data_IF_500248163759
#
_entry.id   IF_500248163759
#
_cell.length_a   1.000
_cell.length_b   1.000
_cell.length_c   1.000
_cell.angle_alpha   90.00
_cell.angle_beta   90.00
_cell.angle_gamma   90.00
#
_symmetry.space_group_name_H-M   'P 1'
#
loop_
_entity.id
_entity.type
_entity.pdbx_description
1 polymer ?
#
# COMPACT_ATOMS: atom_id res chain seq x y z
N UNK A 1 -14.90 60.40 -2.71
CA UNK A 1 -13.91 59.17 -3.27
C UNK A 1 -13.99 57.92 -2.25
N UNK A 2 -14.86 57.03 -1.92
CA UNK A 2 -14.61 55.90 -0.93
C UNK A 2 -13.68 55.40 -1.17
N UNK A 3 -12.84 54.39 -0.03
CA UNK A 3 -12.28 53.30 0.19
C UNK A 3 -11.00 52.99 -0.37
N UNK A 4 -10.10 52.95 0.14
CA UNK A 4 -9.67 52.34 1.11
C UNK A 4 -9.10 51.20 0.80
N UNK A 5 -7.90 50.71 1.43
CA UNK A 5 -6.62 49.34 1.25
C UNK A 5 -6.58 48.18 1.50
N UNK A 6 -7.11 47.29 0.31
CA UNK A 6 -6.39 45.98 0.59
C UNK A 6 -5.65 45.07 0.15
N UNK A 7 -4.70 44.92 1.33
CA UNK A 7 -3.53 43.88 1.89
C UNK A 7 -3.96 42.01 1.57
N UNK A 8 -3.65 42.18 0.13
CA UNK A 8 -3.96 40.95 -0.11
C UNK A 8 -2.86 40.18 1.11
N UNK A 9 -3.23 39.15 2.16
CA UNK A 9 -2.70 37.97 2.82
C UNK A 9 -3.04 36.83 2.02
N UNK A 10 -1.94 36.25 1.44
CA UNK A 10 -1.43 34.94 0.97
C UNK A 10 -1.29 34.19 2.11
N UNK A 11 -2.21 33.12 2.80
CA UNK A 11 -1.65 31.90 3.38
C UNK A 11 -1.38 31.55 2.76
N UNK A 12 0.00 30.95 2.35
CA UNK A 12 0.72 29.66 2.25
C UNK A 12 0.30 28.25 3.24
N UNK A 13 -0.61 27.84 2.84
CA UNK A 13 -1.06 26.32 3.27
C UNK A 13 -0.12 25.49 2.92
N UNK A 14 0.96 25.62 3.89
CA UNK A 14 1.72 23.69 3.59
C UNK A 14 1.30 23.26 3.84
N UNK A 15 0.95 22.08 2.50
CA UNK A 15 0.26 20.85 2.08
C UNK A 15 1.60 20.19 3.18
N UNK A 16 0.98 19.13 4.06
CA UNK A 16 2.26 18.43 4.62
C UNK A 16 1.97 17.50 3.40
N UNK A 17 3.40 17.28 2.99
CA UNK A 17 3.74 15.92 1.96
C UNK A 17 4.08 14.98 2.87
N UNK A 18 2.94 13.95 2.70
CA UNK A 18 3.15 13.06 3.43
C UNK A 18 4.23 12.03 2.85
N UNK A 19 4.67 11.43 3.26
CA UNK A 19 6.14 11.01 2.93
C UNK A 19 5.57 9.70 2.39
N UNK A 20 6.12 9.02 1.25
CA UNK A 20 5.92 7.88 0.33
C UNK A 20 6.99 6.87 0.78
N UNK A 21 7.04 6.12 0.88
CA UNK A 21 7.84 5.07 1.60
C UNK A 21 7.40 3.66 0.32
N UNK A 22 8.20 2.63 -0.25
CA UNK A 22 8.18 1.16 -0.40
C UNK A 22 8.00 0.38 0.66
N UNK A 23 6.53 -0.28 0.69
CA UNK A 23 6.38 -1.14 1.38
C UNK A 23 6.99 -3.27 0.78
N UNK A 24 7.36 -3.81 0.50
CA UNK A 24 7.13 -5.21 0.86
C UNK A 24 6.83 -5.99 1.45
N UNK A 25 5.72 -6.79 1.02
CA UNK A 25 5.45 -8.02 1.94
C UNK A 25 6.10 -9.15 1.39
N UNK A 26 6.59 -9.99 2.27
CA UNK A 26 7.02 -11.46 1.84
C UNK A 26 6.81 -12.30 3.03
N UNK A 27 6.48 -13.73 2.83
CA UNK A 27 5.97 -14.82 3.01
C UNK A 27 6.60 -15.64 2.59
N UNK A 28 7.53 -16.66 3.53
CA UNK A 28 7.90 -18.15 3.76
C UNK A 28 6.70 -19.21 3.43
N UNK A 29 6.77 -20.00 2.29
CA UNK A 29 6.07 -20.62 2.01
C UNK A 29 6.59 -22.00 1.68
N UNK A 30 7.72 -22.00 2.26
CA UNK A 30 8.64 -23.28 1.64
C UNK A 30 8.09 -24.60 2.59
N UNK A 31 7.69 -24.49 3.52
CA UNK A 31 6.86 -25.42 4.43
C UNK A 31 5.33 -25.83 4.10
N UNK A 32 5.07 -25.19 3.39
CA UNK A 32 3.26 -25.28 2.41
C UNK A 32 3.00 -26.13 0.92
N UNK A 33 1.97 -26.13 0.92
CA UNK A 33 1.56 -26.86 -0.39
C UNK A 33 0.97 -25.78 -1.15
N UNK A 34 1.93 -25.22 -2.32
CA UNK A 34 0.91 -23.77 -2.73
C UNK A 34 0.28 -24.30 -3.84
N UNK A 35 -1.02 -23.50 -4.28
CA UNK A 35 -2.07 -23.79 -4.58
C UNK A 35 -1.58 -23.42 -5.83
N UNK A 36 -2.39 -23.89 -6.89
CA UNK A 36 -2.14 -23.93 -8.58
C UNK A 36 -2.54 -22.09 -8.95
N UNK A 37 -3.47 -21.74 -8.07
CA UNK A 37 -3.86 -20.16 -8.39
C UNK A 37 -2.59 -19.54 -7.85
N UNK A 38 -1.86 -19.96 -7.30
CA UNK A 38 -0.46 -19.13 -6.41
C UNK A 38 -0.74 -18.41 -5.32
N UNK A 39 0.00 -17.40 -4.52
CA UNK A 39 -0.09 -16.41 -3.16
C UNK A 39 -0.61 -15.43 -3.92
N UNK A 40 -1.22 -14.90 -2.74
CA UNK A 40 -2.23 -13.56 -2.82
C UNK A 40 -2.23 -13.30 -1.38
N UNK A 41 -2.43 -11.17 -1.62
CA UNK A 41 -2.59 -10.50 -0.24
C UNK A 41 -3.27 -10.24 -0.44
N UNK A 42 -4.42 -9.78 0.67
CA UNK A 42 -5.37 -8.95 1.06
C UNK A 42 -5.27 -8.65 2.28
N UNK A 43 -5.85 -6.94 1.76
CA UNK A 43 -5.58 -6.31 2.95
C UNK A 43 -6.43 -4.87 2.45
N UNK A 44 -6.68 -3.60 3.64
CA UNK A 44 -7.27 -2.66 3.30
C UNK A 44 -6.82 -1.66 2.55
N UNK A 45 -5.83 -1.77 2.32
CA UNK A 45 -5.41 -1.28 0.86
C UNK A 45 -6.09 -1.38 -0.53
N UNK A 46 -6.54 -2.56 -0.47
CA UNK A 46 -7.63 -2.73 -1.96
C UNK A 46 -8.89 -3.31 -2.28
N UNK A 47 -8.98 -3.49 -0.63
CA UNK A 47 -10.52 -3.27 -0.42
C UNK A 47 -10.97 -4.88 0.02
N UNK A 48 -9.83 -5.64 0.36
CA UNK A 48 -10.13 -7.48 1.11
C UNK A 48 -10.61 -8.19 -0.23
N UNK A 49 -10.49 -8.19 -1.50
CA UNK A 49 -10.39 -8.86 -2.50
C UNK A 49 -9.22 -9.95 -2.03
N UNK A 50 -9.88 -11.19 -2.00
CA UNK A 50 -8.62 -12.02 -1.65
C UNK A 50 -7.80 -12.52 -2.67
N UNK A 51 -8.55 -12.41 -3.77
CA UNK A 51 -7.82 -12.93 -5.31
C UNK A 51 -7.48 -11.62 -6.56
N UNK A 52 -7.38 -10.24 -5.71
CA UNK A 52 -7.25 -8.94 -6.51
C UNK A 52 -5.88 -8.71 -6.58
N UNK A 53 -4.53 -8.88 -5.99
CA UNK A 53 -3.30 -8.95 -5.63
C UNK A 53 -2.33 -10.20 -5.57
N UNK A 54 -2.24 -10.67 -7.11
CA UNK A 54 -0.95 -11.90 -6.70
C UNK A 54 0.25 -11.68 -6.28
N UNK A 55 1.23 -12.60 -5.78
CA UNK A 55 2.70 -12.38 -5.53
C UNK A 55 3.46 -12.94 -6.00
N UNK A 56 4.72 -12.27 -6.18
CA UNK A 56 5.59 -12.91 -7.44
C UNK A 56 6.33 -13.73 -6.75
N UNK A 57 6.86 -15.08 -7.01
CA UNK A 57 7.42 -15.97 -6.41
C UNK A 57 8.88 -16.06 -6.78
N UNK A 58 9.59 -15.67 -5.41
CA UNK A 58 10.94 -15.34 -5.69
C UNK A 58 12.38 -16.52 -5.97
N UNK A 59 11.77 -17.75 -6.20
CA UNK A 59 12.26 -18.75 -6.78
C UNK A 59 12.78 -19.30 -5.21
N UNK A 60 12.85 -18.71 -4.29
CA UNK A 60 13.60 -19.25 -3.20
C UNK A 60 12.29 -20.10 -2.33
N UNK A 61 11.49 -20.08 -2.48
CA UNK A 61 10.07 -20.43 -1.44
C UNK A 61 9.28 -19.42 -0.53
N UNK A 62 9.84 -18.14 -0.75
CA UNK A 62 8.99 -16.57 -0.80
C UNK A 62 8.64 -16.60 -1.46
N UNK A 63 7.24 -15.72 -1.51
CA UNK A 63 6.58 -14.60 -2.43
C UNK A 63 6.46 -13.54 -1.73
N UNK A 64 6.96 -12.44 -2.57
CA UNK A 64 6.65 -10.90 -2.25
C UNK A 64 5.53 -9.96 -3.29
N UNK A 65 4.85 -9.17 -2.48
CA UNK A 65 4.32 -8.02 -3.46
C UNK A 65 4.94 -6.85 -2.52
N UNK A 66 5.04 -5.50 -3.76
CA UNK A 66 5.84 -4.75 -3.17
C UNK A 66 4.73 -3.24 -3.47
N UNK A 67 4.53 -2.46 -2.74
CA UNK A 67 3.36 -1.33 -2.89
C UNK A 67 3.83 -0.02 -2.34
N UNK A 68 3.20 0.78 -2.89
CA UNK A 68 3.44 2.40 -2.60
C UNK A 68 2.66 2.93 -0.99
N UNK A 69 3.73 2.99 -0.22
CA UNK A 69 2.98 3.03 1.14
C UNK A 69 2.64 4.62 1.70
N UNK A 70 2.00 5.50 2.41
CA UNK A 70 2.21 6.82 2.84
C UNK A 70 2.56 6.00 3.81
N UNK A 71 3.12 6.91 4.74
CA UNK A 71 3.96 6.55 6.05
C UNK A 71 3.00 6.81 7.00
N UNK A 72 2.37 7.67 7.18
CA UNK A 72 1.27 7.62 8.08
C UNK A 72 0.18 6.74 7.95
N UNK A 73 0.17 5.46 6.73
CA UNK A 73 -1.10 4.74 6.93
C UNK A 73 -0.95 3.78 7.78
N UNK A 74 -1.92 3.28 8.26
CA UNK A 74 -2.17 1.73 8.75
C UNK A 74 -2.58 0.37 8.21
N UNK A 75 -1.92 -0.52 8.02
CA UNK A 75 -2.07 -1.52 7.11
C UNK A 75 -2.59 -2.61 7.59
N UNK A 76 -3.79 -3.25 6.98
CA UNK A 76 -4.23 -4.79 7.87
C UNK A 76 -4.09 -5.73 6.53
N UNK A 77 -3.59 -6.81 6.80
CA UNK A 77 -3.32 -7.34 5.72
C UNK A 77 -3.35 -9.18 6.29
N UNK A 78 -3.60 -10.14 5.07
CA UNK A 78 -3.29 -11.58 5.02
C UNK A 78 -2.68 -12.01 3.82
N UNK A 79 -2.16 -13.48 3.83
CA UNK A 79 -1.57 -13.60 3.00
C UNK A 79 -2.92 -14.78 2.69
N UNK A 80 -2.54 -15.42 1.58
CA UNK A 80 -3.92 -16.11 1.00
C UNK A 80 -2.84 -17.18 -0.29
N UNK A 81 -3.32 -18.82 -0.07
CA UNK A 81 -2.64 -19.66 -0.37
C UNK A 81 -4.06 -20.24 -1.54
N UNK A 82 -4.23 -19.24 -2.77
CA UNK A 82 -5.09 -19.18 -3.48
C UNK A 82 -5.90 -17.75 -4.08
N UNK A 83 -7.09 -17.81 -3.73
CA UNK A 83 -7.56 -16.77 -4.25
C UNK A 83 -8.47 -16.59 -3.41
#
# INVERSE_FOLDING_TARGET
>A
MKQFFSLVAVALLGSAAWGQTMVTLTVDMTNEMVSADGVHVAGNFQGWDPGATPMTDNMDGTWSYSFSSDTAATYQYKFINGN
#
